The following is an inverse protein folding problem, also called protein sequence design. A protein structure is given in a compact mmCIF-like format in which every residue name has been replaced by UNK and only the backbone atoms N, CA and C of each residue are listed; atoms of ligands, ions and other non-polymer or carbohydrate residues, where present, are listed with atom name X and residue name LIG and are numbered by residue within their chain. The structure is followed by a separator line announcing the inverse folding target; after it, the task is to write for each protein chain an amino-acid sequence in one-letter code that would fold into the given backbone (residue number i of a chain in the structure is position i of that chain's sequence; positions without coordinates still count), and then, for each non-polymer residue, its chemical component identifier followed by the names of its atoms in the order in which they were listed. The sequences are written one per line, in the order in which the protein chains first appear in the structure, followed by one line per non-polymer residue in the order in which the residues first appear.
data_IF_379789780806
#
_entry.id   IF_379789780806
#
_cell.length_a   1.000
_cell.length_b   1.000
_cell.length_c   1.000
_cell.angle_alpha   90.00
_cell.angle_beta   90.00
_cell.angle_gamma   90.00
#
_symmetry.space_group_name_H-M   'P 1'
#
loop_
_entity.id
_entity.type
_entity.pdbx_description
1 polymer ?
#
# COMPACT_ATOMS: atom_id res chain seq x y z
N UNK A 1 31.75 -48.24 -77.01
CA UNK A 1 31.15 -48.51 -75.32
C UNK A 1 31.06 -47.26 -74.87
N UNK A 2 30.08 -46.84 -74.52
CA UNK A 2 29.62 -45.16 -73.81
C UNK A 2 29.30 -45.38 -72.59
N UNK A 3 29.63 -45.55 -71.26
CA UNK A 3 28.96 -45.32 -70.20
C UNK A 3 28.74 -44.10 -69.95
N UNK A 4 27.38 -43.66 -69.85
CA UNK A 4 26.77 -43.25 -69.11
C UNK A 4 26.60 -42.99 -67.64
N UNK A 5 27.19 -42.40 -66.60
CA UNK A 5 26.94 -41.90 -65.32
C UNK A 5 25.47 -41.19 -64.92
N UNK A 6 24.58 -41.16 -64.25
CA UNK A 6 23.35 -40.72 -64.05
C UNK A 6 23.83 -39.83 -62.51
N UNK A 7 24.03 -38.92 -62.45
CA UNK A 7 23.97 -38.14 -60.82
C UNK A 7 22.93 -37.87 -60.46
N UNK A 8 22.60 -38.46 -59.13
CA UNK A 8 21.56 -38.44 -58.31
C UNK A 8 21.79 -37.37 -57.68
N UNK A 9 21.27 -36.18 -57.79
CA UNK A 9 21.25 -34.79 -57.19
C UNK A 9 20.24 -35.21 -55.78
N UNK A 10 20.96 -34.97 -54.78
CA UNK A 10 20.07 -34.98 -53.56
C UNK A 10 19.82 -33.60 -53.16
N UNK A 11 18.22 -33.37 -53.17
CA UNK A 11 17.56 -32.25 -52.64
C UNK A 11 17.67 -32.69 -51.38
N UNK A 12 18.62 -31.50 -50.26
CA UNK A 12 18.20 -31.15 -49.46
C UNK A 12 16.82 -30.48 -48.62
N UNK A 13 16.00 -30.87 -47.64
CA UNK A 13 15.40 -29.55 -47.61
C UNK A 13 16.46 -28.80 -46.55
N UNK A 14 15.96 -27.70 -46.58
CA UNK A 14 16.43 -26.27 -45.97
C UNK A 14 15.17 -26.23 -44.97
N UNK A 15 15.46 -27.04 -43.54
CA UNK A 15 14.50 -27.06 -42.27
C UNK A 15 14.92 -24.93 -42.29
N UNK A 16 14.20 -24.44 -42.66
CA UNK A 16 14.03 -22.87 -41.76
C UNK A 16 13.28 -23.21 -40.55
N UNK A 17 14.34 -23.48 -39.73
CA UNK A 17 14.12 -23.15 -38.37
C UNK A 17 13.90 -21.85 -37.83
N UNK A 18 11.98 -21.81 -37.86
CA UNK A 18 11.71 -20.11 -37.23
C UNK A 18 12.12 -20.64 -35.59
N UNK A 19 13.32 -19.50 -35.87
CA UNK A 19 13.99 -18.72 -34.27
C UNK A 19 12.79 -18.09 -33.79
N UNK A 20 11.61 -18.26 -33.38
CA UNK A 20 10.73 -17.35 -32.17
C UNK A 20 12.17 -17.22 -31.06
N UNK A 21 12.84 -15.73 -31.50
CA UNK A 21 13.34 -15.23 -30.76
C UNK A 21 12.10 -15.01 -29.58
N UNK A 22 12.42 -15.47 -28.61
CA UNK A 22 11.74 -15.58 -27.21
C UNK A 22 12.27 -13.85 -26.73
N UNK A 23 10.84 -13.06 -26.87
CA UNK A 23 11.66 -11.91 -26.62
C UNK A 23 11.67 -12.00 -24.95
N UNK A 24 12.69 -12.30 -24.37
CA UNK A 24 13.23 -11.79 -22.96
C UNK A 24 12.73 -10.30 -22.28
N UNK A 25 12.10 -10.55 -21.90
CA UNK A 25 11.68 -9.29 -20.49
C UNK A 25 12.69 -9.18 -19.72
N UNK A 26 14.09 -8.12 -19.78
CA UNK A 26 15.23 -8.48 -19.22
C UNK A 26 15.26 -7.97 -17.79
N UNK A 27 14.19 -9.07 -16.81
CA UNK A 27 14.20 -8.61 -15.65
C UNK A 27 14.98 -9.52 -14.23
N UNK A 28 15.94 -9.10 -13.54
CA UNK A 28 16.00 -9.85 -12.40
C UNK A 28 15.92 -8.81 -11.00
N UNK A 29 16.18 -10.22 -10.01
CA UNK A 29 16.01 -9.25 -8.47
C UNK A 29 17.27 -10.32 -7.94
N UNK A 30 17.49 -9.52 -6.56
CA UNK A 30 18.50 -10.33 -5.81
C UNK A 30 17.49 -10.95 -4.48
N UNK A 31 16.59 -11.04 -4.45
CA UNK A 31 15.41 -11.73 -3.37
C UNK A 31 13.90 -12.04 -4.23
N UNK A 32 13.99 -11.99 -5.30
CA UNK A 32 12.82 -12.54 -6.17
C UNK A 32 13.30 -13.98 -6.63
N UNK A 33 12.88 -15.05 -6.31
CA UNK A 33 13.38 -16.41 -7.18
C UNK A 33 13.14 -16.24 -8.57
N UNK A 34 14.34 -16.89 -9.34
CA UNK A 34 14.24 -16.84 -11.15
C UNK A 34 13.00 -17.28 -11.16
N UNK A 35 12.41 -18.16 -10.13
CA UNK A 35 11.19 -18.94 -11.38
C UNK A 35 10.22 -18.19 -10.75
N UNK A 36 9.98 -17.11 -9.64
CA UNK A 36 8.80 -16.55 -9.20
C UNK A 36 8.82 -14.89 -10.49
N UNK A 37 10.27 -14.93 -10.87
CA UNK A 37 10.68 -13.79 -12.17
C UNK A 37 9.94 -14.56 -13.54
N UNK A 38 10.11 -15.75 -13.79
CA UNK A 38 9.75 -16.53 -15.24
C UNK A 38 8.06 -16.59 -15.32
N UNK A 39 7.71 -16.93 -13.87
CA UNK A 39 6.25 -17.04 -13.77
C UNK A 39 5.47 -15.54 -14.29
N UNK A 40 6.21 -14.33 -13.83
CA UNK A 40 5.81 -13.16 -14.05
C UNK A 40 6.01 -12.50 -15.36
N UNK A 41 6.61 -12.97 -15.93
CA UNK A 41 7.15 -12.85 -17.60
C UNK A 41 6.49 -13.36 -18.32
N UNK A 42 5.89 -14.92 -17.70
CA UNK A 42 5.05 -15.80 -19.07
C UNK A 42 3.77 -15.29 -18.77
N UNK A 43 3.28 -15.08 -17.66
CA UNK A 43 1.77 -14.01 -17.23
C UNK A 43 1.61 -12.94 -17.89
N UNK A 44 2.67 -11.91 -18.27
CA UNK A 44 2.84 -10.38 -18.54
C UNK A 44 2.51 -11.37 -20.14
N UNK A 45 3.14 -11.82 -20.85
CA UNK A 45 3.16 -12.34 -22.20
C UNK A 45 1.92 -13.17 -22.77
N UNK A 46 1.51 -13.87 -21.47
CA UNK A 46 -0.05 -14.47 -21.86
C UNK A 46 -1.21 -13.51 -21.47
N UNK A 47 -0.86 -12.30 -20.96
CA UNK A 47 -2.06 -11.58 -20.30
C UNK A 47 -2.03 -10.42 -21.65
N UNK A 48 -1.26 -10.00 -21.68
CA UNK A 48 -0.69 -8.60 -22.86
C UNK A 48 0.12 -8.69 -24.20
N UNK A 49 -0.68 -10.02 -24.94
CA UNK A 49 0.36 -10.20 -26.17
C UNK A 49 0.51 -8.92 -26.83
N UNK A 50 -0.42 -7.85 -26.85
CA UNK A 50 0.07 -6.77 -27.88
C UNK A 50 0.60 -5.47 -27.05
N UNK A 51 0.98 -5.94 -26.21
CA UNK A 51 1.71 -4.67 -25.48
C UNK A 51 3.41 -4.52 -25.97
N UNK A 52 3.82 -3.31 -25.86
CA UNK A 52 4.89 -3.20 -25.98
C UNK A 52 5.84 -3.72 -25.65
N UNK A 53 7.70 -4.17 -25.78
CA UNK A 53 8.30 -4.76 -24.70
C UNK A 53 8.68 -3.43 -23.99
N UNK A 54 8.50 -2.18 -24.16
CA UNK A 54 8.55 -1.76 -22.90
C UNK A 54 7.51 -1.28 -21.97
N UNK A 55 6.45 -1.59 -22.46
CA UNK A 55 5.06 -1.65 -21.53
C UNK A 55 5.34 -2.99 -20.83
N UNK A 56 5.78 -4.04 -21.05
CA UNK A 56 5.87 -5.28 -20.56
C UNK A 56 6.81 -5.75 -19.51
N UNK A 57 8.18 -5.03 -19.89
CA UNK A 57 9.37 -4.30 -18.89
C UNK A 57 9.03 -3.60 -17.99
N UNK A 58 8.24 -2.66 -17.88
CA UNK A 58 7.85 -1.88 -16.87
C UNK A 58 7.00 -2.51 -15.99
N UNK A 59 5.93 -3.68 -16.31
CA UNK A 59 4.52 -4.05 -15.92
C UNK A 59 5.95 -5.34 -14.93
N UNK A 60 6.96 -5.53 -15.37
CA UNK A 60 7.50 -6.66 -14.70
C UNK A 60 8.35 -6.21 -13.56
N UNK A 61 8.78 -5.43 -13.72
CA UNK A 61 10.07 -4.43 -12.66
C UNK A 61 8.96 -4.22 -12.15
N UNK A 62 7.80 -3.81 -12.13
CA UNK A 62 6.34 -3.32 -11.04
C UNK A 62 6.51 -4.46 -10.36
N UNK A 63 5.73 -5.33 -10.25
CA UNK A 63 5.58 -6.85 -9.94
C UNK A 63 6.44 -6.98 -9.15
N UNK A 64 7.49 -7.63 -9.59
CA UNK A 64 8.98 -8.15 -8.79
C UNK A 64 8.90 -7.03 -7.73
N UNK A 65 9.18 -5.51 -7.75
CA UNK A 65 9.86 -4.46 -7.11
C UNK A 65 8.45 -4.71 -5.69
N UNK A 66 7.43 -4.66 -6.38
CA UNK A 66 5.92 -5.01 -4.96
C UNK A 66 6.28 -6.16 -4.63
N UNK A 67 6.81 -7.35 -4.86
CA UNK A 67 7.36 -8.53 -3.79
C UNK A 67 8.70 -8.44 -3.39
N UNK A 68 9.64 -7.32 -3.69
CA UNK A 68 10.43 -6.90 -3.56
C UNK A 68 10.78 -6.38 -1.99
N UNK A 69 9.78 -5.56 -1.89
CA UNK A 69 9.58 -4.21 -1.08
C UNK A 69 8.30 -4.53 0.13
N UNK A 70 7.79 -6.49 0.17
CA UNK A 70 6.99 -7.19 1.28
C UNK A 70 7.66 -6.95 2.22
N UNK A 71 7.07 -6.34 3.73
CA UNK A 71 7.28 -7.09 5.20
C UNK A 71 6.61 -8.07 5.28
N UNK A 72 6.91 -9.42 5.60
CA UNK A 72 6.24 -10.33 6.29
C UNK A 72 6.24 -9.81 7.93
N UNK A 73 5.01 -10.50 8.25
CA UNK A 73 4.21 -10.00 8.88
C UNK A 73 3.80 -10.95 10.08
N UNK A 74 4.69 -11.55 11.02
CA UNK A 74 4.06 -13.03 11.43
C UNK A 74 2.69 -12.19 12.24
N UNK A 75 1.66 -13.53 12.17
CA UNK A 75 0.53 -13.47 12.88
C UNK A 75 0.42 -13.63 14.78
N UNK A 76 -0.11 -13.20 15.64
CA UNK A 76 -0.78 -13.04 16.75
C UNK A 76 -2.05 -12.39 16.87
N UNK A 77 -1.83 -12.23 18.15
CA UNK A 77 -3.19 -11.30 18.96
C UNK A 77 -2.93 -9.92 19.51
N UNK A 78 -4.01 -8.94 19.15
CA UNK A 78 -4.08 -7.58 19.94
C UNK A 78 -5.46 -7.31 20.42
N UNK A 79 -5.88 -6.44 20.80
CA UNK A 79 -6.65 -5.40 21.11
C UNK A 79 -6.58 -4.44 19.90
N UNK A 80 -7.99 -4.59 19.14
CA UNK A 80 -7.76 -3.82 18.11
C UNK A 80 -8.64 -2.68 18.65
N UNK A 81 -8.37 -1.52 18.50
CA UNK A 81 -9.33 -0.03 18.53
C UNK A 81 -8.59 0.75 19.55
N UNK A 82 -9.70 2.16 19.66
CA UNK A 82 -9.09 3.11 20.88
C UNK A 82 -8.72 2.38 22.35
N UNK A 83 -7.62 1.82 22.14
CA UNK A 83 -7.12 1.69 23.63
C UNK A 83 -6.72 2.48 24.97
N UNK A 84 -7.56 3.48 24.21
CA UNK A 84 -7.77 5.37 25.41
C UNK A 84 -6.01 5.36 25.52
N UNK A 85 -5.85 6.71 26.45
CA UNK A 85 -4.87 7.68 26.44
C UNK A 85 -5.45 8.25 28.06
N UNK A 86 -4.44 8.73 29.07
CA UNK A 86 -4.52 9.45 29.68
C UNK A 86 -5.92 10.89 29.83
N UNK A 87 -6.72 10.86 30.03
CA UNK A 87 -7.52 12.29 29.67
C UNK A 87 -6.92 13.74 30.24
N UNK A 88 -6.60 14.09 29.15
CA UNK A 88 -6.64 15.48 29.37
C UNK A 88 -7.15 16.76 30.36
N UNK A 89 -6.70 17.17 31.41
CA UNK A 89 -7.33 18.25 32.35
C UNK A 89 -7.62 19.40 31.62
N UNK A 90 -8.36 19.99 31.55
CA UNK A 90 -8.11 21.46 30.95
C UNK A 90 -7.63 22.01 32.15
N UNK A 91 -6.28 22.73 31.62
CA UNK A 91 -5.87 24.08 32.35
C UNK A 91 -6.75 25.19 31.85
N UNK A 92 -6.95 25.92 32.48
CA UNK A 92 -7.66 27.51 32.79
C UNK A 92 -6.65 28.10 31.42
N UNK A 93 -5.73 27.97 30.37
CA UNK A 93 -5.51 28.18 29.49
C UNK A 93 -6.15 27.92 27.99
N UNK A 94 -7.15 28.46 26.83
CA UNK A 94 -7.57 27.75 25.83
C UNK A 94 -6.62 27.37 24.94
N UNK A 95 -7.47 25.96 24.39
CA UNK A 95 -6.24 24.43 24.19
C UNK A 95 -4.92 23.95 24.78
N UNK A 96 -4.79 24.35 26.11
CA UNK A 96 -4.03 23.21 27.02
C UNK A 96 -4.58 22.81 27.74
N UNK A 97 -4.43 21.02 27.66
CA UNK A 97 -5.16 20.15 28.35
C UNK A 97 -3.95 19.43 29.04
N UNK A 98 -3.88 19.15 30.46
CA UNK A 98 -2.82 18.91 31.66
C UNK A 98 -3.37 17.31 31.56
N UNK A 99 -2.78 16.12 31.10
CA UNK A 99 -2.49 14.99 31.30
C UNK A 99 -2.77 14.47 33.40
N UNK A 100 -4.23 13.36 32.80
CA UNK A 100 -4.35 12.98 34.33
C UNK A 100 -4.36 11.01 33.94
N UNK A 101 -3.23 10.94 35.04
CA UNK A 101 -2.73 9.52 34.94
C UNK A 101 -3.73 8.36 35.35
N UNK A 102 -4.57 8.68 36.07
CA UNK A 102 -5.72 8.09 36.79
C UNK A 102 -6.87 7.97 35.95
N UNK A 103 -7.48 8.50 35.13
CA UNK A 103 -8.65 8.30 34.27
C UNK A 103 -7.81 8.42 32.68
N UNK A 104 -8.56 6.94 32.20
CA UNK A 104 -8.30 6.76 31.05
C UNK A 104 -9.95 7.30 29.79
N UNK A 105 -9.12 7.90 29.16
CA UNK A 105 -10.28 9.05 27.94
C UNK A 105 -10.06 8.00 26.64
N UNK A 106 -11.05 8.38 25.37
CA UNK A 106 -10.93 7.83 24.32
C UNK A 106 -9.65 9.14 23.74
N UNK A 107 -8.76 7.78 23.03
CA UNK A 107 -7.23 8.72 22.47
C UNK A 107 -7.90 9.60 21.25
N UNK A 108 -8.67 9.14 20.38
CA UNK A 108 -9.51 9.99 19.35
C UNK A 108 -10.84 10.07 19.67
N UNK A 109 -10.84 11.58 19.84
CA UNK A 109 -13.03 11.77 19.98
C UNK A 109 -13.54 11.45 18.63
N UNK A 110 -13.37 11.31 17.66
CA UNK A 110 -14.13 10.61 16.40
C UNK A 110 -13.91 8.95 16.81
N UNK A 111 -13.56 8.31 17.62
CA UNK A 111 -13.69 6.87 18.08
C UNK A 111 -15.34 6.53 18.39
N UNK A 112 -16.06 7.11 19.38
CA UNK A 112 -16.89 7.38 19.72
C UNK A 112 -18.25 7.45 18.22
N UNK A 113 -17.94 8.21 17.80
CA UNK A 113 -18.95 7.74 16.21
C UNK A 113 -18.44 6.74 15.32
N UNK A 114 -17.12 6.36 15.30
CA UNK A 114 -16.89 5.44 14.44
C UNK A 114 -16.65 4.37 14.82
N UNK A 115 -17.03 4.05 15.61
CA UNK A 115 -17.32 2.76 16.95
C UNK A 115 -15.79 2.14 17.00
N UNK A 116 -14.23 3.16 16.79
CA UNK A 116 -13.62 2.25 17.48
C UNK A 116 -12.77 2.11 18.57
N UNK A 117 -14.04 2.81 19.59
CA UNK A 117 -13.78 2.78 21.19
C UNK A 117 -14.61 0.96 21.70
N UNK A 118 -14.93 0.57 20.59
CA UNK A 118 -15.34 -0.87 21.07
C UNK A 118 -14.25 -1.88 21.08
N UNK A 119 -13.24 -1.59 21.75
CA UNK A 119 -12.16 -2.63 21.50
C UNK A 119 -12.13 -4.16 22.00
N UNK A 120 -11.43 -4.67 21.19
CA UNK A 120 -11.82 -5.95 21.12
C UNK A 120 -10.60 -6.96 20.44
N UNK A 121 -10.78 -7.88 21.08
CA UNK A 121 -9.50 -9.28 20.80
C UNK A 121 -9.60 -9.78 19.18
N UNK A 122 -8.09 -9.29 18.71
CA UNK A 122 -8.17 -9.78 17.15
C UNK A 122 -6.84 -10.85 17.28
N UNK A 123 -6.98 -12.00 16.33
CA UNK A 123 -6.11 -13.07 16.18
C UNK A 123 -6.10 -13.21 14.68
N UNK A 124 -4.66 -12.77 13.93
CA UNK A 124 -4.17 -12.64 12.46
C UNK A 124 -3.60 -13.94 12.50
N UNK A 125 -3.52 -14.79 11.61
CA UNK A 125 -2.83 -15.39 10.40
C UNK A 125 -1.80 -14.51 10.24
N UNK A 126 -0.44 -15.03 9.89
CA UNK A 126 0.67 -14.33 9.12
C UNK A 126 0.61 -13.83 8.12
N UNK A 127 0.85 -12.96 7.54
CA UNK A 127 0.79 -12.25 6.17
C UNK A 127 1.83 -11.36 5.62
N UNK A 128 2.03 -11.05 4.43
CA UNK A 128 3.05 -9.69 4.26
C UNK A 128 2.64 -8.41 3.51
N UNK A 129 2.64 -7.13 3.83
CA UNK A 129 2.41 -6.11 3.80
C UNK A 129 3.13 -5.20 2.89
N UNK A 130 2.88 -4.68 1.88
CA UNK A 130 3.97 -3.70 1.27
C UNK A 130 4.53 -2.39 2.00
N UNK A 131 5.61 -2.41 2.06
CA UNK A 131 6.74 -1.24 3.08
C UNK A 131 6.20 -0.19 2.89
N UNK A 132 5.68 0.45 1.88
CA UNK A 132 5.08 1.91 1.16
C UNK A 132 3.72 2.23 0.57
N UNK A 133 3.27 3.11 0.54
CA UNK A 133 2.26 3.27 0.11
C UNK A 133 2.45 2.72 -1.74
N UNK A 134 1.61 2.95 -2.60
CA UNK A 134 1.80 2.10 -4.00
C UNK A 134 2.12 3.66 -4.92
N UNK A 135 2.88 3.82 -5.40
CA UNK A 135 3.87 4.58 -6.53
C UNK A 135 2.65 5.02 -7.58
N UNK A 136 2.96 6.48 -7.82
CA UNK A 136 2.46 6.44 -8.64
C UNK A 136 2.97 6.05 -10.23
N UNK A 137 4.18 6.27 -10.30
CA UNK A 137 4.54 5.44 -11.40
C UNK A 137 4.52 3.91 -11.58
N UNK A 138 4.43 2.80 -10.45
CA UNK A 138 3.92 1.79 -10.07
C UNK A 138 2.00 1.53 -10.74
N UNK A 139 1.56 2.30 -10.25
CA UNK A 139 0.03 2.69 -10.53
C UNK A 139 -0.14 2.97 -12.66
N UNK A 140 0.37 3.77 -12.58
CA UNK A 140 0.71 4.25 -14.32
C UNK A 140 1.18 2.77 -14.72
N UNK A 141 2.09 2.43 -14.52
CA UNK A 141 2.73 1.18 -15.53
C UNK A 141 1.41 -0.05 -15.32
N UNK A 142 1.04 -0.22 -14.40
CA UNK A 142 -0.39 -1.08 -14.49
C UNK A 142 -1.56 -0.37 -15.74
N UNK A 143 -1.46 0.38 -15.33
CA UNK A 143 -2.72 1.99 -16.21
C UNK A 143 -2.38 1.27 -17.55
N UNK A 144 -1.30 1.83 -17.93
CA UNK A 144 -0.22 2.03 -19.29
C UNK A 144 -0.94 0.20 -19.77
N UNK A 145 -0.16 -0.44 -19.00
CA UNK A 145 -0.40 -1.70 -20.16
C UNK A 145 -1.97 -2.73 -20.21
N UNK A 146 -2.71 -2.07 -19.03
CA UNK A 146 -4.24 -2.24 -19.62
C UNK A 146 -4.66 -1.56 -20.13
N UNK A 147 -3.77 -0.34 -21.15
CA UNK A 147 -4.54 0.72 -21.69
C UNK A 147 -5.79 1.84 -21.23
N UNK A 148 -5.41 2.09 -19.64
CA UNK A 148 -6.13 3.12 -18.87
C UNK A 148 -5.85 3.96 -19.40
N UNK A 149 -6.24 5.54 -19.11
CA UNK A 149 -5.86 6.59 -19.05
C UNK A 149 -4.72 6.46 -18.08
N UNK A 150 -4.25 7.83 -18.09
CA UNK A 150 -3.04 7.94 -17.16
C UNK A 150 -4.12 8.48 -15.84
N UNK A 151 -2.87 8.01 -14.65
CA UNK A 151 -3.91 8.41 -13.10
C UNK A 151 -3.84 9.85 -13.09
N UNK A 152 -5.24 9.86 -12.51
CA UNK A 152 -5.47 11.31 -12.18
C UNK A 152 -4.66 12.19 -11.72
N UNK A 153 -3.89 12.87 -11.70
CA UNK A 153 -2.80 13.84 -10.40
C UNK A 153 -4.21 14.55 -9.70
N UNK A 154 -3.86 14.94 -8.26
CA UNK A 154 -4.58 15.61 -7.93
C UNK A 154 -4.76 17.36 -8.10
N UNK A 155 -3.85 17.50 -9.10
CA UNK A 155 -3.84 18.98 -9.57
C UNK A 155 -5.36 19.21 -9.89
N UNK A 156 -5.37 20.69 -9.58
CA UNK A 156 -6.48 20.91 -9.84
C UNK A 156 -7.47 21.14 -11.75
N UNK A 157 -6.24 20.61 -12.41
CA UNK A 157 -6.40 20.54 -14.09
C UNK A 157 -6.95 19.48 -14.12
N UNK A 158 -8.30 18.73 -14.50
CA UNK A 158 -8.81 17.48 -14.60
C UNK A 158 -8.54 16.94 -16.39
N UNK A 159 -7.65 17.98 -16.25
CA UNK A 159 -7.32 17.93 -18.40
C UNK A 159 -6.64 16.12 -18.17
N UNK A 160 -7.37 15.75 -19.32
CA UNK A 160 -6.37 14.32 -19.89
C UNK A 160 -5.07 14.30 -20.24
N UNK A 161 -3.90 13.75 -19.78
CA UNK A 161 -2.74 13.75 -19.99
C UNK A 161 -2.16 13.01 -21.39
N UNK A 162 -2.18 13.43 -22.26
CA UNK A 162 -1.85 11.98 -23.18
C UNK A 162 -0.33 12.04 -22.83
N UNK A 163 0.26 10.71 -23.14
CA UNK A 163 1.33 9.65 -22.99
C UNK A 163 3.03 10.30 -23.31
N UNK A 164 2.43 10.85 -24.66
CA UNK A 164 3.10 11.67 -25.66
C UNK A 164 3.46 12.83 -25.44
N UNK A 165 2.88 13.25 -24.36
CA UNK A 165 2.97 15.05 -23.83
C UNK A 165 4.17 15.03 -23.32
N UNK A 166 4.34 16.63 -23.07
CA UNK A 166 5.65 16.89 -22.05
C UNK A 166 5.02 17.01 -21.17
N UNK A 167 3.85 17.33 -20.95
CA UNK A 167 3.29 17.28 -19.18
C UNK A 167 3.48 15.81 -18.70
N UNK A 168 3.27 14.58 -19.44
CA UNK A 168 3.26 13.22 -18.84
C UNK A 168 4.90 13.45 -18.48
N UNK A 169 5.66 13.14 -19.23
CA UNK A 169 7.16 13.09 -19.27
C UNK A 169 7.46 13.86 -18.05
N UNK A 170 7.35 15.15 -17.53
CA UNK A 170 7.56 16.13 -16.41
C UNK A 170 6.55 15.22 -14.95
N UNK A 171 5.21 14.92 -15.26
CA UNK A 171 4.96 14.34 -14.02
C UNK A 171 5.22 12.92 -13.27
N UNK A 172 6.25 11.69 -14.74
CA UNK A 172 6.64 11.04 -14.39
C UNK A 172 7.91 11.41 -13.70
N UNK A 173 8.80 12.51 -13.99
CA UNK A 173 9.95 12.84 -13.19
C UNK A 173 9.54 13.18 -12.03
N UNK A 174 8.68 14.17 -11.79
CA UNK A 174 8.35 14.99 -10.31
C UNK A 174 7.62 14.04 -9.37
N UNK A 175 7.03 13.10 -10.05
CA UNK A 175 5.87 11.76 -9.07
C UNK A 175 6.63 10.53 -8.93
N UNK A 176 7.98 10.25 -9.29
CA UNK A 176 8.34 8.93 -8.95
C UNK A 176 8.32 8.41 -8.44
N UNK A 177 8.28 8.84 -7.09
CA UNK A 177 7.86 8.15 -5.93
C UNK A 177 6.96 8.59 -4.96
N UNK A 178 6.01 9.72 -5.23
CA UNK A 178 4.81 9.75 -4.38
C UNK A 178 3.67 9.21 -4.98
N UNK A 179 3.00 8.61 -3.50
CA UNK A 179 1.87 8.28 -2.97
C UNK A 179 0.77 8.19 -4.37
N UNK A 180 0.48 7.34 -4.97
CA UNK A 180 -0.97 6.94 -6.05
C UNK A 180 -1.95 7.53 -5.48
N UNK A 181 -2.31 8.21 -5.91
CA UNK A 181 -4.04 9.02 -5.76
C UNK A 181 -4.84 7.98 -6.60
N UNK A 182 -5.56 7.20 -5.71
CA UNK A 182 -6.93 6.60 -5.65
C UNK A 182 -8.06 6.91 -4.94
N UNK A 183 -8.78 7.93 -6.07
CA UNK A 183 -10.21 8.30 -5.75
C UNK A 183 -11.34 7.82 -5.66
N UNK A 184 -11.35 6.18 -6.03
CA UNK A 184 -12.23 5.26 -6.15
C UNK A 184 -11.44 3.73 -5.39
N UNK A 185 -12.00 3.64 -4.55
CA UNK A 185 -11.56 2.39 -3.59
C UNK A 185 -11.46 1.32 -4.64
N UNK A 186 -11.83 1.24 -5.37
CA UNK A 186 -11.96 -0.17 -6.82
C UNK A 186 -10.71 0.24 -7.32
N UNK A 187 -10.02 1.29 -7.78
CA UNK A 187 -9.16 1.77 -8.44
C UNK A 187 -7.42 0.92 -7.37
N UNK A 188 -7.53 0.92 -6.00
CA UNK A 188 -7.01 0.64 -5.30
C UNK A 188 -6.76 -1.01 -5.29
N UNK A 189 -7.92 -1.48 -5.12
CA UNK A 189 -8.36 -2.63 -5.47
C UNK A 189 -8.08 -3.64 -6.71
N UNK A 190 -8.16 -2.82 -8.03
CA UNK A 190 -8.07 -3.38 -9.09
C UNK A 190 -6.31 -3.98 -9.08
N UNK A 191 -5.74 -2.71 -8.83
CA UNK A 191 -4.48 -2.18 -8.96
C UNK A 191 -3.28 -3.85 -8.12
N UNK A 192 -3.98 -4.48 -6.81
CA UNK A 192 -3.69 -4.96 -5.79
C UNK A 192 -3.94 -6.74 -6.83
N UNK A 193 -5.35 -6.53 -7.58
CA UNK A 193 -5.59 -7.82 -7.99
C UNK A 193 -4.71 -8.07 -9.50
N UNK A 194 -4.23 -6.66 -9.95
CA UNK A 194 -3.58 -6.86 -11.06
C UNK A 194 -2.22 -7.42 -10.27
N UNK A 195 -1.58 -7.20 -9.40
CA UNK A 195 -0.15 -7.76 -9.16
C UNK A 195 -0.58 -9.41 -8.96
N UNK A 196 -1.81 -9.76 -8.18
CA UNK A 196 -2.30 -10.99 -8.02
C UNK A 196 -1.78 -11.78 -9.28
N UNK A 197 -2.78 -11.44 -10.23
CA UNK A 197 -3.06 -11.88 -11.22
C UNK A 197 -1.51 -12.15 -12.50
N UNK A 198 -0.86 -11.17 -12.25
CA UNK A 198 0.53 -11.13 -12.94
C UNK A 198 1.57 -11.92 -12.16
N UNK A 199 1.59 -12.00 -11.05
CA UNK A 199 2.54 -12.60 -9.73
C UNK A 199 2.14 -13.64 -9.62
N UNK A 200 0.46 -14.44 -10.17
CA UNK A 200 0.30 -15.23 -9.32
C UNK A 200 0.24 -15.93 -7.85
N UNK A 201 0.62 -14.59 -7.01
CA UNK A 201 0.72 -14.62 -5.69
C UNK A 201 -0.41 -13.72 -4.87
N UNK A 202 -1.35 -14.26 -3.92
CA UNK A 202 -2.61 -13.60 -3.79
C UNK A 202 -2.34 -12.37 -2.85
N UNK A 203 -2.16 -11.57 -3.47
CA UNK A 203 -2.17 -9.98 -3.49
C UNK A 203 -3.73 -9.62 -3.26
N UNK A 204 -3.81 -8.18 -2.51
CA UNK A 204 -5.11 -7.98 -2.03
C UNK A 204 -4.95 -6.40 -1.26
N UNK A 205 -5.74 -5.92 -0.98
CA UNK A 205 -5.98 -4.46 0.06
C UNK A 205 -5.90 -5.34 1.13
N UNK A 206 -4.92 -5.06 1.96
CA UNK A 206 -5.23 -5.43 3.62
C UNK A 206 -6.73 -5.26 4.10
N UNK A 207 -6.97 -6.07 4.78
CA UNK A 207 -7.83 -6.15 5.86
C UNK A 207 -7.78 -4.69 7.13
N UNK A 208 -8.56 -4.37 7.65
CA UNK A 208 -8.19 -2.98 8.65
C UNK A 208 -7.98 -3.31 9.49
N UNK A 209 -8.10 -4.74 10.03
CA UNK A 209 -7.20 -5.41 11.81
C UNK A 209 -6.16 -5.59 11.00
N UNK A 210 -5.34 -6.42 9.56
CA UNK A 210 -3.81 -6.35 8.67
C UNK A 210 -3.56 -4.66 8.71
N UNK A 211 -3.93 -3.83 8.49
CA UNK A 211 -3.30 -2.12 8.56
C UNK A 211 -3.34 -2.26 9.93
N UNK A 212 -4.20 -2.21 10.87
CA UNK A 212 -3.66 -1.43 12.46
C UNK A 212 -2.87 -2.34 12.96
N UNK A 213 -2.86 -3.69 12.59
CA UNK A 213 -1.36 -4.66 13.84
C UNK A 213 0.08 -4.16 12.96
N UNK A 214 0.03 -4.42 11.74
CA UNK A 214 0.95 -3.66 10.92
C UNK A 214 1.52 -2.42 11.57
N UNK A 215 0.19 -1.33 11.38
CA UNK A 215 0.97 0.17 11.95
C UNK A 215 1.36 0.06 12.99
N UNK A 216 0.97 -0.63 13.93
CA UNK A 216 1.20 -1.06 15.63
C UNK A 216 2.65 -2.24 15.96
N UNK A 217 3.18 -2.16 14.86
CA UNK A 217 4.43 -2.86 15.19
C UNK A 217 3.69 -4.33 15.89
N UNK A 218 2.75 -5.55 15.02
CA UNK A 218 2.32 -6.25 15.46
C UNK A 218 1.34 -5.73 16.61
N UNK A 219 0.53 -4.89 16.74
CA UNK A 219 -0.57 -4.66 17.72
C UNK A 219 0.27 -4.24 19.11
N UNK A 220 1.04 -3.18 18.98
CA UNK A 220 1.69 -2.68 20.01
C UNK A 220 1.01 -1.81 20.67
N UNK A 221 1.13 -1.02 22.31
CA UNK A 221 0.22 -0.17 22.66
C UNK A 221 1.25 1.13 21.82
N UNK A 222 0.90 1.74 20.85
CA UNK A 222 1.45 2.71 20.08
C UNK A 222 0.23 3.76 19.73
N UNK A 223 0.72 5.01 19.51
CA UNK A 223 -0.67 5.89 18.82
C UNK A 223 -0.24 6.31 17.33
N UNK A 224 1.15 6.12 16.72
CA UNK A 224 1.49 6.64 15.59
C UNK A 224 2.39 5.55 14.65
N UNK A 225 2.05 4.89 13.83
CA UNK A 225 2.88 4.06 13.37
C UNK A 225 4.43 4.24 12.70
N UNK A 226 5.30 5.13 13.67
CA UNK A 226 6.62 6.07 13.35
C UNK A 226 7.39 5.59 14.13
N UNK A 227 8.92 5.30 13.51
CA UNK A 227 9.78 4.98 14.44
C UNK A 227 10.40 4.19 15.89
N UNK A 228 9.57 5.21 16.51
CA UNK A 228 9.25 5.32 17.74
C UNK A 228 7.94 5.42 18.49
N UNK A 229 6.73 5.64 18.01
CA UNK A 229 5.36 5.41 18.21
C UNK A 229 4.94 6.67 18.73
N UNK A 230 5.78 7.68 18.12
CA UNK A 230 5.30 9.49 18.59
C UNK A 230 5.12 10.14 17.15
N UNK A 231 4.21 11.04 17.11
CA UNK A 231 4.49 12.00 16.17
C UNK A 231 5.34 13.45 16.70
N UNK A 232 5.67 14.00 15.60
CA UNK A 232 6.43 15.75 15.67
C UNK A 232 4.88 16.37 15.80
N UNK A 233 4.92 16.82 16.65
CA UNK A 233 3.98 18.00 17.09
C UNK A 233 4.70 19.34 16.79
N UNK A 234 3.83 20.35 16.70
CA UNK A 234 4.13 22.39 16.46
C UNK A 234 5.15 22.18 17.50
N UNK A 235 6.27 23.22 16.82
CA UNK A 235 7.68 23.13 17.01
C UNK A 235 7.88 22.59 18.58
N UNK A 236 8.98 21.74 17.19
CA UNK A 236 9.80 20.38 17.98
C UNK A 236 9.21 20.13 19.26
N UNK A 237 8.17 19.65 19.39
CA UNK A 237 7.91 19.11 20.69
C UNK A 237 7.15 17.81 20.42
N UNK A 238 6.92 16.58 20.58
CA UNK A 238 5.95 15.24 20.46
C UNK A 238 5.57 15.21 22.11
N UNK A 239 4.23 14.16 22.25
CA UNK A 239 3.57 13.62 23.57
C UNK A 239 4.31 12.75 23.80
N UNK A 240 4.81 12.65 24.81
CA UNK A 240 5.22 11.35 25.32
C UNK A 240 4.30 10.61 26.43
N UNK A 241 3.70 9.22 26.15
CA UNK A 241 2.95 8.61 27.06
C UNK A 241 2.95 8.05 28.16
N UNK A 242 4.51 7.94 27.85
CA UNK A 242 5.15 7.33 29.31
C UNK A 242 5.56 8.08 30.32
N UNK A 243 6.19 9.27 29.68
CA UNK A 243 6.12 10.39 30.78
C UNK A 243 4.83 11.45 30.62
N UNK A 244 3.68 10.84 30.07
CA UNK A 244 2.11 11.79 29.94
C UNK A 244 2.87 13.12 30.19
N UNK A 245 3.45 13.77 29.54
CA UNK A 245 3.99 15.16 28.52
C UNK A 245 4.20 15.61 27.64
N UNK A 246 4.28 16.66 26.64
CA UNK A 246 5.00 17.20 25.81
C UNK A 246 6.78 16.88 26.08
N UNK A 247 7.16 16.56 25.20
CA UNK A 247 8.66 16.41 25.75
C UNK A 247 9.30 17.42 24.39
N UNK A 248 10.20 17.78 24.35
CA UNK A 248 11.52 18.24 23.03
C UNK A 248 12.14 17.34 22.18
N UNK A 249 11.20 17.92 21.16
CA UNK A 249 11.86 16.95 19.81
C UNK A 249 13.70 17.15 19.37
N UNK A 250 14.38 15.84 19.29
CA UNK A 250 15.47 15.68 19.10
C UNK A 250 15.18 15.34 17.58
N UNK A 251 16.27 16.64 16.71
CA UNK A 251 16.40 16.94 15.61
C UNK A 251 16.73 15.36 14.81
N UNK A 252 17.45 14.36 15.21
CA UNK A 252 18.21 13.06 14.59
C UNK A 252 16.55 11.96 15.00
N UNK A 253 15.82 12.36 16.21
CA UNK A 253 14.47 11.42 15.99
C UNK A 253 13.43 11.75 15.05
N UNK A 254 13.65 12.07 13.71
CA UNK A 254 12.75 12.19 12.69
C UNK A 254 11.85 11.27 12.37
N UNK A 255 10.41 11.06 13.11
CA UNK A 255 9.40 9.87 13.13
C UNK A 255 8.20 10.07 12.15
N UNK A 256 7.98 11.31 12.05
CA UNK A 256 7.00 11.73 10.38
C UNK A 256 7.21 12.44 9.36
N UNK A 257 7.05 12.68 8.28
CA UNK A 257 7.34 13.71 7.18
C UNK A 257 5.77 14.39 7.28
N UNK A 258 6.11 15.93 7.13
CA UNK A 258 5.29 16.35 6.81
C UNK A 258 4.78 16.57 5.13
N UNK A 259 5.78 16.29 4.26
CA UNK A 259 6.14 16.21 3.10
C UNK A 259 5.09 14.84 2.39
N UNK A 260 3.84 15.00 1.57
CA UNK A 260 3.38 14.01 0.98
C UNK A 260 4.14 13.70 -0.36
N UNK A 261 4.98 14.14 -0.20
CA UNK A 261 5.88 14.17 -1.87
C UNK A 261 6.45 12.52 -2.34
N UNK A 262 6.81 12.13 -1.22
CA UNK A 262 7.26 10.55 -0.94
C UNK A 262 6.90 9.71 -0.10
N UNK A 263 6.95 8.37 -0.88
CA UNK A 263 6.29 7.18 -0.24
C UNK A 263 7.72 6.74 0.99
N UNK A 264 8.87 7.18 0.74
CA UNK A 264 10.27 6.79 1.51
C UNK A 264 10.50 8.04 2.47
N UNK A 265 9.90 8.99 2.23
CA UNK A 265 10.57 10.19 3.26
C UNK A 265 10.38 9.92 4.72
N UNK A 266 9.66 9.65 5.26
CA UNK A 266 9.61 9.14 6.77
C UNK A 266 10.54 7.53 6.98
N UNK A 267 10.91 7.64 8.48
CA UNK A 267 11.74 6.09 8.81
C UNK A 267 10.22 5.19 8.83
N UNK A 268 10.65 3.93 8.72
CA UNK A 268 9.39 3.04 8.87
C UNK A 268 9.31 2.42 10.47
N UNK A 269 8.32 2.10 10.75
CA UNK A 269 8.31 1.51 12.34
C UNK A 269 9.01 0.73 12.36
N UNK A 270 8.68 -0.05 14.01
CA UNK A 270 9.97 -0.72 14.10
C UNK A 270 9.71 -2.26 13.00
N UNK A 271 8.50 -2.48 12.75
CA UNK A 271 8.24 -3.70 11.72
C UNK A 271 8.81 -3.72 10.37
N UNK A 272 9.18 -2.63 10.36
CA UNK A 272 9.76 -1.86 8.63
C UNK A 272 9.01 -1.44 7.94
N UNK A 273 7.82 -1.22 8.22
CA UNK A 273 6.93 -0.66 7.13
C UNK A 273 6.72 1.10 7.18
N UNK A 274 6.65 1.55 6.32
CA UNK A 274 6.44 3.22 6.56
C UNK A 274 5.43 3.56 6.00
N UNK A 275 5.04 5.02 6.20
CA UNK A 275 4.13 6.26 5.75
C UNK A 275 2.48 5.45 6.23
N UNK A 276 2.50 5.17 7.32
CA UNK A 276 0.97 4.59 7.92
C UNK A 276 0.61 5.74 8.86
N UNK A 277 1.55 6.43 8.81
CA UNK A 277 1.24 8.01 9.50
C UNK A 277 1.30 9.15 9.12
N UNK A 278 1.72 9.30 8.19
CA UNK A 278 1.54 10.49 7.22
C UNK A 278 0.83 11.02 7.21
N UNK A 279 0.51 12.12 5.69
CA UNK A 279 -0.66 12.94 5.54
C UNK A 279 -1.81 12.13 4.17
N UNK A 280 -1.42 11.13 4.32
CA UNK A 280 -2.12 10.21 3.01
C UNK A 280 -2.88 8.98 3.51
N UNK A 281 -4.24 9.10 3.56
CA UNK A 281 -5.38 8.30 3.54
C UNK A 281 -5.26 6.94 2.97
N UNK A 282 -5.31 5.80 3.48
CA UNK A 282 -5.20 4.79 2.73
C UNK A 282 -6.61 3.85 2.43
N UNK A 283 -6.94 3.42 1.18
CA UNK A 283 -7.87 2.35 1.37
C UNK A 283 -7.65 1.18 2.17
N UNK A 284 -8.45 0.74 2.95
CA UNK A 284 -8.53 -1.16 3.34
C UNK A 284 -9.28 -1.79 2.80
N UNK A 285 -9.86 -3.13 2.78
CA UNK A 285 -10.42 -4.16 2.32
C UNK A 285 -12.23 -3.98 2.70
N UNK A 286 -12.23 -3.71 3.89
CA UNK A 286 -13.46 -3.62 4.79
C UNK A 286 -14.41 -2.62 4.26
N UNK A 287 -15.66 -3.05 4.22
CA UNK A 287 -16.78 -2.20 4.76
C UNK A 287 -17.43 -1.43 5.68
N UNK A 288 -17.15 -0.47 5.95
CA UNK A 288 -17.71 0.43 7.04
C UNK A 288 -18.73 -0.05 7.92
N UNK A 289 -18.92 -0.50 8.94
CA UNK A 289 -20.15 -0.29 9.90
C UNK A 289 -19.53 0.35 11.13
N UNK A 290 -20.18 1.23 11.86
CA UNK A 290 -20.08 1.48 13.43
C UNK A 290 -20.09 0.61 14.69
N UNK A 291 -20.72 -0.05 14.13
CA UNK A 291 -20.90 -1.36 15.34
C UNK A 291 -20.42 -2.95 14.92
N UNK A 292 -19.65 -2.33 13.91
CA UNK A 292 -18.81 -3.77 13.22
C UNK A 292 -17.83 -4.65 14.90
N UNK A 293 -17.02 -3.36 15.84
CA UNK A 293 -15.78 -3.74 16.67
C UNK A 293 -16.86 -4.54 17.81
N UNK A 294 -17.90 -4.40 18.01
CA UNK A 294 -18.87 -5.07 19.13
C UNK A 294 -19.50 -6.72 18.85
N UNK A 295 -19.09 -7.05 17.00
CA UNK A 295 -19.66 -8.19 17.14
C UNK A 295 -18.48 -8.29 15.84
N UNK A 296 -17.15 -8.17 15.73
CA UNK A 296 -16.66 -8.64 15.17
C UNK A 296 -16.17 -10.35 15.30
N UNK A 297 -15.15 -11.16 14.12
CA UNK A 297 -14.92 -11.96 14.50
C UNK A 297 -13.73 -12.17 15.01
N UNK A 298 -13.46 -13.07 16.37
CA UNK A 298 -11.51 -12.71 17.11
C UNK A 298 -10.54 -13.13 15.26
N UNK A 299 -11.10 -14.37 14.85
CA UNK A 299 -9.75 -14.57 13.65
C UNK A 299 -10.22 -13.75 12.64
N UNK A 300 -8.87 -13.43 12.14
CA UNK A 300 -8.63 -12.86 10.46
C UNK A 300 -10.04 -12.21 10.02
N UNK A 301 -10.69 -10.96 11.15
CA UNK A 301 -11.56 -10.20 10.73
C UNK A 301 -11.46 -9.20 9.51
N UNK A 302 -12.62 -9.45 8.25
CA UNK A 302 -12.92 -8.93 6.77
C UNK A 302 -13.35 -8.04 6.85
N UNK A 303 -14.34 -7.07 7.90
CA UNK A 303 -15.27 -6.32 8.04
C UNK A 303 -16.65 -6.58 7.49
N UNK A 304 -17.77 -6.15 7.74
CA UNK A 304 -19.19 -6.52 7.31
C UNK A 304 -19.46 -7.31 5.74
N UNK A 305 -19.87 -8.27 5.33
CA UNK A 305 -19.94 -8.58 3.75
C UNK A 305 -20.37 -7.91 2.77
N UNK A 306 -21.17 -6.39 3.12
CA UNK A 306 -21.34 -5.30 2.15
C UNK A 306 -21.76 -3.70 3.20
N UNK A 307 -21.95 -3.14 2.13
CA UNK A 307 -22.18 -1.49 2.71
C UNK A 307 -21.88 -0.50 1.95
N UNK A 308 -22.22 0.78 2.41
CA UNK A 308 -21.87 1.79 1.02
C UNK A 308 -21.07 2.80 1.24
N UNK A 309 -20.18 2.40 1.96
CA UNK A 309 -18.41 3.18 2.73
C UNK A 309 -17.67 2.34 3.28
N UNK A 310 -16.69 2.22 2.47
CA UNK A 310 -15.16 1.85 2.43
C UNK A 310 -14.63 2.23 4.01
N UNK A 311 -13.67 1.40 4.63
CA UNK A 311 -12.82 2.23 5.45
C UNK A 311 -11.82 2.54 4.76
N UNK A 312 -11.45 3.91 5.36
CA UNK A 312 -9.87 4.31 5.05
C UNK A 312 -9.08 4.61 6.40
N UNK A 313 -7.63 4.19 6.86
CA UNK A 313 -6.77 4.30 7.35
C UNK A 313 -5.82 5.79 7.59
N UNK A 314 -5.74 6.51 8.55
CA UNK A 314 -4.92 7.67 8.51
C UNK A 314 -5.60 8.60 8.08
N UNK A 315 -6.18 9.51 9.08
CA UNK A 315 -6.36 11.06 7.98
C UNK A 315 -5.89 11.90 7.98
N UNK A 316 -5.04 12.10 6.75
CA UNK A 316 -3.93 13.15 6.55
C UNK A 316 -3.35 13.31 7.63
N UNK A 317 -2.81 12.14 8.46
CA UNK A 317 -1.46 12.59 9.34
C UNK A 317 -1.79 13.11 10.49
N UNK A 318 -2.97 13.17 10.84
CA UNK A 318 -3.23 13.95 11.80
C UNK A 318 -4.33 12.81 13.02
N UNK A 319 -4.45 11.68 13.04
CA UNK A 319 -4.78 10.56 13.19
C UNK A 319 -4.22 9.57 13.85
N UNK A 320 -4.77 9.00 14.75
CA UNK A 320 -4.37 8.27 15.71
C UNK A 320 -3.85 6.47 14.57
N UNK A 321 -3.30 5.66 15.13
CA UNK A 321 -3.25 4.43 14.37
C UNK A 321 -4.24 3.19 14.33
N UNK A 322 -5.66 3.83 15.34
CA UNK A 322 -6.83 3.08 15.25
C UNK A 322 -7.74 3.82 14.94
N UNK A 323 -7.53 5.17 14.49
CA UNK A 323 -8.65 6.27 14.02
C UNK A 323 -9.02 5.23 12.50
N UNK A 324 -10.69 5.54 12.69
CA UNK A 324 -11.36 5.11 11.20
C UNK A 324 -12.25 5.98 10.31
N UNK A 325 -11.76 6.61 9.50
CA UNK A 325 -12.66 6.96 8.75
C UNK A 325 -13.34 5.97 7.63
N UNK A 326 -14.39 6.90 7.18
CA UNK A 326 -14.89 6.01 6.01
C UNK A 326 -16.07 6.87 5.19
N UNK A 327 -15.50 6.30 3.60
CA UNK A 327 -16.24 7.13 2.09
C UNK A 327 -16.62 6.29 1.60
N UNK A 328 -17.83 7.10 1.05
CA UNK A 328 -18.28 5.95 -0.45
C UNK A 328 -17.07 5.69 -0.95
N UNK A 329 -17.34 4.92 -1.65
CA UNK A 329 -16.10 3.52 -2.87
C UNK A 329 -15.82 4.81 -3.73
N UNK A 330 -16.72 6.01 -3.85
CA UNK A 330 -15.99 7.09 -5.11
C UNK A 330 -16.11 8.59 -4.34
N UNK A 331 -14.84 8.94 -4.21
CA UNK A 331 -14.70 10.18 -3.89
C UNK A 331 -15.15 11.13 -4.20
N UNK A 332 -15.89 12.30 -4.21
CA UNK A 332 -16.32 13.55 -4.75
C UNK A 332 -15.54 15.20 -4.32
N UNK A 333 -14.91 15.64 -5.65
CA UNK A 333 -14.93 16.91 -5.09
C UNK A 333 -12.99 16.81 -4.42
N UNK A 334 -12.31 17.67 -4.06
CA UNK A 334 -11.36 18.03 -3.11
C UNK A 334 -11.07 17.33 -2.08
N UNK A 335 -9.96 16.13 -2.14
CA UNK A 335 -9.50 15.01 -1.20
C UNK A 335 -8.45 15.13 -1.37
N UNK A 336 -7.75 15.86 -0.11
CA UNK A 336 -6.21 15.83 -0.18
C UNK A 336 -6.11 14.08 -0.09
N UNK A 337 -4.94 13.70 -0.74
CA UNK A 337 -4.15 12.79 -0.93
C UNK A 337 -4.92 11.51 -0.10
N UNK A 338 -5.29 10.73 -1.08
CA UNK A 338 -6.02 9.37 -0.47
C UNK A 338 -5.21 8.41 -1.39
N UNK A 339 -4.80 7.33 -0.99
CA UNK A 339 -3.39 6.30 -1.61
C UNK A 339 -4.40 4.84 -1.12
N UNK A 340 -3.00 4.11 -1.10
CA UNK A 340 -2.99 2.44 -0.84
C UNK A 340 -1.90 1.65 -0.36
N UNK A 341 -2.05 0.52 -0.14
CA UNK A 341 -1.19 -0.46 0.15
C UNK A 341 -1.59 -1.53 -0.49
N UNK A 342 -0.90 -2.39 -0.97
CA UNK A 342 -1.59 -3.66 -1.23
C UNK A 342 -0.80 -4.74 0.10
N UNK A 343 -1.26 -6.02 0.35
CA UNK A 343 -0.93 -7.24 1.72
C UNK A 343 -1.28 -8.13 0.34
N UNK A 344 0.07 -9.23 0.76
CA UNK A 344 -0.07 -10.94 0.48
C UNK A 344 -0.81 -11.74 1.19
N UNK A 345 -1.64 -12.38 1.00
CA UNK A 345 -2.57 -12.97 1.83
C UNK A 345 -1.96 -14.50 2.03
N UNK A 346 -0.59 -14.69 2.32
CA UNK A 346 -0.52 -16.37 2.94
C UNK A 346 0.19 -15.96 3.93
N UNK A 347 0.40 -16.96 4.43
CA UNK A 347 0.84 -17.10 5.83
C UNK A 347 2.52 -17.31 5.58
N UNK A 348 3.15 -17.33 4.81
CA UNK A 348 4.32 -17.78 4.78
C UNK A 348 5.25 -16.37 3.62
N UNK A 349 6.80 -16.06 3.34
CA UNK A 349 6.88 -15.17 3.04
C UNK A 349 7.18 -15.49 1.97
N UNK A 350 7.37 -14.25 0.80
CA UNK A 350 6.95 -14.34 -0.89
C UNK A 350 8.39 -14.42 -1.20
N UNK A 351 9.31 -14.02 -0.22
CA UNK A 351 11.29 -13.96 -0.82
C UNK A 351 11.91 -14.72 0.72
#
# INVERSE_FOLDING_TARGET
MKNRWLGMACVLPLLVACNSESSAIPVSSETVSQQQIDTIVSNINKLYPEATQEQKLRAAKTVVRAIEELVFVEGGSFEMGDFGAPCEIPSGTPNRMDWSPDVQCLSDPSSGETGAYNLHKVTLDSYSIAKFETRFVDMEWMRWINKLPVAEDDSRDRTHVPRDSVKYKYLLEDRQKAAASAKQWQEAKDYCQWLSNVSALPFDLPTEAQWEYAARSRGGKVYFATNNGYRQMYNSHYFDPEAGHYVDYKKDEVNSSTDIENVDSSPPNPLGVAGMSNQVSEWVNDWYSPTYYQNSPEKNPQGPDSGTEKVLRDAAGRTMVFSRIHKTTKLKGYFPSVSFRCALQQSMPAK
#
